data_IF_785001309624
#
_entry.id   IF_785001309624
#
_cell.length_a   1.000
_cell.length_b   1.000
_cell.length_c   1.000
_cell.angle_alpha   90.00
_cell.angle_beta   90.00
_cell.angle_gamma   90.00
#
_symmetry.space_group_name_H-M   'P 1'
#
loop_
_entity.id
_entity.type
_entity.pdbx_description
1 polymer ?
#
# COMPACT_ATOMS: atom_id res chain seq x y z
N UNK A 1 -42.32 -8.44 55.11
CA UNK A 1 -42.18 -9.26 56.17
C UNK A 1 -40.24 -8.57 56.05
N UNK A 2 -39.82 -7.34 56.82
CA UNK A 2 -39.07 -7.66 57.60
C UNK A 2 -37.61 -7.70 57.66
N UNK A 3 -36.70 -6.50 58.08
CA UNK A 3 -35.64 -6.27 58.53
C UNK A 3 -34.50 -6.92 58.94
N UNK A 4 -33.30 -6.10 58.38
CA UNK A 4 -32.07 -5.82 58.58
C UNK A 4 -31.47 -6.61 59.48
N UNK A 5 -30.13 -6.92 59.54
CA UNK A 5 -29.21 -6.86 61.00
C UNK A 5 -27.89 -7.30 60.43
N UNK A 6 -26.47 -6.72 60.38
CA UNK A 6 -25.52 -7.23 60.17
C UNK A 6 -24.81 -6.94 61.98
N UNK A 7 -23.54 -7.62 61.89
CA UNK A 7 -22.71 -7.52 61.59
C UNK A 7 -21.12 -8.64 61.97
N UNK A 8 -20.39 -8.22 61.54
CA UNK A 8 -18.78 -9.04 61.57
C UNK A 8 -18.23 -10.52 61.43
N UNK A 9 -17.11 -10.62 60.72
CA UNK A 9 -16.18 -12.05 60.35
C UNK A 9 -15.83 -12.54 61.75
N UNK A 10 -15.58 -13.91 61.23
CA UNK A 10 -14.22 -14.41 61.46
C UNK A 10 -13.73 -16.01 60.06
N UNK A 11 -12.59 -15.87 59.56
CA UNK A 11 -11.86 -16.84 59.21
C UNK A 11 -12.34 -17.48 58.30
N UNK A 12 -11.19 -17.69 57.30
CA UNK A 12 -11.02 -19.01 57.09
C UNK A 12 -10.69 -19.30 55.51
N UNK A 13 -10.39 -18.41 54.51
CA UNK A 13 -10.34 -18.88 53.21
C UNK A 13 -10.12 -20.25 52.66
N UNK A 14 -10.87 -20.92 51.51
CA UNK A 14 -10.58 -21.96 51.15
C UNK A 14 -10.41 -21.17 49.52
N UNK A 15 -8.83 -21.58 49.07
CA UNK A 15 -8.23 -20.94 48.26
C UNK A 15 -8.26 -22.23 46.95
N UNK A 16 -8.60 -22.54 45.48
CA UNK A 16 -8.34 -23.96 45.54
C UNK A 16 -7.13 -24.36 45.18
N UNK A 17 -7.26 -25.80 45.12
CA UNK A 17 -5.87 -26.47 44.49
C UNK A 17 -5.30 -26.84 43.36
N UNK A 18 -4.05 -26.27 43.37
CA UNK A 18 -3.93 -26.42 41.61
C UNK A 18 -2.18 -26.92 42.05
N UNK A 19 -1.66 -28.27 41.54
CA UNK A 19 -0.27 -28.45 41.90
C UNK A 19 1.05 -27.32 41.41
N UNK A 20 1.50 -26.91 42.47
CA UNK A 20 3.19 -26.70 41.93
C UNK A 20 3.89 -28.30 41.88
N UNK A 21 4.76 -27.95 40.64
CA UNK A 21 5.96 -28.79 40.08
C UNK A 21 7.29 -27.60 40.11
N UNK A 22 8.49 -27.95 41.23
CA UNK A 22 8.99 -27.03 41.27
C UNK A 22 10.26 -27.04 40.59
N UNK A 23 11.10 -25.59 40.63
CA UNK A 23 12.33 -25.26 39.25
C UNK A 23 13.19 -25.89 39.91
N UNK A 24 13.21 -27.22 39.23
CA UNK A 24 14.67 -28.20 39.36
C UNK A 24 16.27 -27.25 38.75
N UNK A 25 17.13 -26.84 38.88
CA UNK A 25 18.16 -26.30 38.48
C UNK A 25 19.09 -27.74 36.96
N UNK A 26 19.57 -27.16 36.12
CA UNK A 26 19.55 -27.45 35.10
C UNK A 26 20.92 -28.11 35.76
N UNK A 27 21.07 -29.63 36.05
CA UNK A 27 21.99 -30.61 36.21
C UNK A 27 23.35 -30.20 34.90
N UNK A 28 24.30 -29.61 35.21
CA UNK A 28 25.45 -29.24 34.49
C UNK A 28 26.48 -30.54 34.12
N UNK A 29 25.49 -30.99 33.03
CA UNK A 29 26.43 -32.43 32.81
C UNK A 29 27.49 -32.05 31.79
N UNK A 30 28.52 -32.17 32.66
CA UNK A 30 30.06 -32.62 31.85
C UNK A 30 29.94 -33.32 31.01
N UNK A 31 29.74 -32.67 29.63
CA UNK A 31 30.24 -33.41 28.52
C UNK A 31 31.70 -33.73 28.49
N UNK A 32 32.40 -34.52 28.83
CA UNK A 32 33.72 -35.11 28.57
C UNK A 32 33.72 -35.08 27.26
N UNK A 33 34.36 -34.50 26.42
CA UNK A 33 34.91 -34.32 25.26
C UNK A 33 36.41 -35.48 24.97
N UNK A 34 35.67 -36.70 24.85
CA UNK A 34 36.95 -37.28 24.68
C UNK A 34 37.26 -37.34 23.25
N UNK A 35 38.15 -35.98 22.62
CA UNK A 35 38.63 -36.15 21.67
C UNK A 35 39.61 -37.15 21.12
N UNK A 36 38.79 -38.33 20.78
CA UNK A 36 39.58 -39.67 20.99
C UNK A 36 40.38 -38.81 18.93
N UNK A 37 42.06 -39.00 18.79
CA UNK A 37 43.06 -38.95 18.06
C UNK A 37 42.62 -40.07 16.78
N UNK A 38 41.93 -40.03 15.54
CA UNK A 38 42.12 -40.85 15.01
C UNK A 38 43.44 -41.17 14.36
N UNK A 39 44.15 -42.05 14.33
CA UNK A 39 45.26 -42.38 13.41
C UNK A 39 46.24 -42.34 14.29
N UNK A 40 46.52 -43.48 14.56
CA UNK A 40 48.11 -44.99 15.09
C UNK A 40 48.45 -45.73 13.95
N UNK A 41 48.68 -45.86 13.25
CA UNK A 41 49.11 -47.46 12.50
C UNK A 41 50.44 -47.80 13.77
N UNK A 42 49.89 -48.66 14.60
CA UNK A 42 51.04 -49.11 15.38
C UNK A 42 50.35 -50.86 15.70
N UNK A 43 51.54 -51.24 15.06
CA UNK A 43 51.20 -53.24 14.98
C UNK A 43 51.62 -53.59 16.53
N UNK A 44 50.41 -54.70 17.18
CA UNK A 44 50.36 -55.18 17.76
C UNK A 44 50.40 -54.97 19.18
N UNK A 45 49.47 -56.17 19.92
CA UNK A 45 49.04 -56.26 21.46
C UNK A 45 47.43 -55.11 21.75
N UNK A 46 47.06 -56.05 22.43
CA UNK A 46 45.03 -55.14 22.57
C UNK A 46 45.24 -54.17 23.89
N UNK A 47 44.22 -53.32 23.76
CA UNK A 47 43.05 -53.08 24.38
C UNK A 47 42.46 -51.77 23.85
N UNK A 48 41.32 -52.04 23.44
CA UNK A 48 40.40 -51.05 23.47
C UNK A 48 40.82 -49.60 22.66
N UNK A 49 40.47 -50.25 21.03
CA UNK A 49 40.37 -49.10 19.88
C UNK A 49 39.08 -49.35 19.55
N UNK A 50 38.39 -48.42 19.56
CA UNK A 50 36.72 -48.11 19.19
C UNK A 50 36.93 -48.50 17.78
N UNK A 51 36.52 -49.96 16.95
CA UNK A 51 36.64 -50.04 15.72
C UNK A 51 35.91 -49.42 14.89
N UNK A 52 35.89 -49.01 14.00
CA UNK A 52 35.57 -48.09 13.06
C UNK A 52 34.34 -48.69 12.53
N UNK A 53 33.26 -47.99 12.86
CA UNK A 53 31.71 -48.85 12.49
C UNK A 53 31.24 -49.12 11.11
N UNK A 54 32.25 -47.92 10.16
CA UNK A 54 31.74 -48.59 8.95
C UNK A 54 32.29 -49.51 7.57
N UNK A 55 33.91 -49.42 8.45
CA UNK A 55 35.19 -50.49 8.00
C UNK A 55 35.21 -51.94 8.63
N UNK A 56 35.02 -51.79 10.30
CA UNK A 56 35.13 -53.12 11.19
C UNK A 56 36.34 -53.04 11.18
N UNK A 57 37.12 -51.81 11.05
CA UNK A 57 38.90 -52.44 11.24
C UNK A 57 39.28 -53.07 9.52
N UNK A 58 38.89 -53.60 8.81
CA UNK A 58 39.05 -54.30 7.84
C UNK A 58 39.88 -53.77 6.92
N UNK A 59 39.20 -52.22 6.52
CA UNK A 59 39.60 -50.76 5.83
C UNK A 59 39.07 -50.96 4.61
N UNK A 60 37.99 -52.13 4.32
CA UNK A 60 37.61 -52.03 2.88
C UNK A 60 35.51 -52.02 3.53
N UNK A 61 35.59 -51.49 2.80
CA UNK A 61 33.64 -51.50 3.20
C UNK A 61 32.93 -52.44 2.17
N UNK A 62 32.58 -53.57 3.27
CA UNK A 62 31.48 -54.16 2.66
C UNK A 62 30.61 -54.43 1.52
N UNK A 63 30.55 -54.23 0.30
CA UNK A 63 29.25 -54.01 -0.55
C UNK A 63 28.10 -55.11 -0.21
N UNK A 64 28.11 -55.62 0.75
CA UNK A 64 26.90 -56.66 0.74
C UNK A 64 25.33 -55.85 2.08
N UNK A 65 25.88 -54.52 1.99
CA UNK A 65 24.66 -53.92 2.60
C UNK A 65 24.00 -52.83 1.40
N UNK A 66 22.75 -52.96 0.77
CA UNK A 66 22.40 -51.62 0.02
C UNK A 66 21.89 -50.39 0.50
N UNK A 67 22.56 -50.23 1.80
CA UNK A 67 22.42 -48.77 2.49
C UNK A 67 23.96 -48.23 2.63
N UNK A 68 24.50 -48.08 2.03
CA UNK A 68 25.34 -46.64 1.93
C UNK A 68 24.86 -45.58 2.36
N UNK A 69 24.50 -45.66 3.14
CA UNK A 69 23.87 -43.70 4.16
C UNK A 69 25.68 -43.02 4.28
N UNK A 70 25.51 -42.01 4.02
CA UNK A 70 26.77 -41.13 4.07
C UNK A 70 26.13 -40.39 5.11
N UNK A 71 26.60 -41.03 6.38
CA UNK A 71 26.47 -40.42 7.98
C UNK A 71 27.80 -39.25 7.99
N UNK A 72 26.93 -38.12 6.85
CA UNK A 72 27.82 -36.53 7.41
C UNK A 72 27.06 -36.33 8.50
N UNK A 73 28.48 -35.97 9.79
CA UNK A 73 27.84 -35.87 11.14
C UNK A 73 27.50 -34.22 10.96
N UNK A 74 26.60 -33.70 11.55
CA UNK A 74 25.86 -32.35 11.81
C UNK A 74 27.39 -31.63 12.05
N UNK A 75 28.30 -32.32 12.84
CA UNK A 75 29.37 -31.53 13.26
C UNK A 75 30.97 -31.19 12.26
N UNK A 76 30.23 -32.23 10.94
CA UNK A 76 31.62 -31.95 10.12
C UNK A 76 32.55 -30.87 10.25
N UNK A 77 33.66 -30.65 10.16
CA UNK A 77 34.62 -29.64 10.24
C UNK A 77 35.00 -29.11 8.96
N UNK A 78 34.91 -30.15 7.91
CA UNK A 78 34.90 -29.57 6.44
C UNK A 78 34.15 -28.79 6.10
N UNK A 79 32.56 -29.03 6.43
CA UNK A 79 31.78 -27.78 6.35
C UNK A 79 32.04 -26.54 6.90
N UNK A 80 32.77 -25.70 6.90
CA UNK A 80 33.16 -24.59 7.58
C UNK A 80 31.55 -23.75 8.18
N UNK A 81 31.45 -24.20 9.61
CA UNK A 81 30.04 -24.35 9.73
C UNK A 81 29.68 -22.74 9.77
N UNK A 82 30.09 -21.60 10.54
CA UNK A 82 30.67 -20.63 11.14
C UNK A 82 30.41 -19.63 9.68
N UNK A 83 31.04 -19.83 8.67
CA UNK A 83 31.26 -19.49 7.52
C UNK A 83 29.99 -19.75 6.43
N UNK A 84 29.56 -20.68 6.19
CA UNK A 84 28.18 -21.65 5.59
C UNK A 84 27.21 -20.55 6.37
N UNK A 85 27.17 -20.44 7.72
CA UNK A 85 25.88 -19.68 8.20
C UNK A 85 25.90 -18.32 7.94
N UNK A 86 26.51 -17.61 8.06
CA UNK A 86 26.85 -16.50 7.49
C UNK A 86 26.60 -15.97 6.33
N UNK A 87 27.01 -16.64 5.02
CA UNK A 87 27.35 -16.89 3.52
C UNK A 87 25.39 -17.05 3.15
N UNK A 88 24.50 -17.81 3.93
CA UNK A 88 24.09 -18.45 4.56
C UNK A 88 22.86 -16.67 5.00
N UNK A 89 23.07 -16.76 5.47
CA UNK A 89 22.54 -14.99 5.98
C UNK A 89 22.58 -13.91 5.42
N UNK A 90 23.62 -13.68 4.49
CA UNK A 90 24.12 -12.42 3.98
C UNK A 90 23.01 -12.65 2.33
N UNK A 91 22.98 -13.70 2.24
CA UNK A 91 22.18 -14.42 0.74
C UNK A 91 20.39 -14.21 0.79
N UNK A 92 19.97 -14.62 2.54
CA UNK A 92 18.43 -14.12 2.90
C UNK A 92 18.33 -12.63 3.23
N UNK A 93 19.64 -12.15 3.61
CA UNK A 93 19.00 -10.15 3.58
C UNK A 93 19.20 -9.72 2.20
N UNK A 94 20.25 -10.31 1.45
CA UNK A 94 20.39 -9.51 0.28
C UNK A 94 19.02 -9.74 -0.83
N UNK A 95 18.72 -11.40 -0.55
CA UNK A 95 17.09 -11.34 -1.36
C UNK A 95 16.18 -10.61 -0.64
N UNK A 96 15.67 -10.27 0.57
CA UNK A 96 14.62 -10.06 1.26
C UNK A 96 15.27 -8.47 0.81
N UNK A 97 16.06 -7.81 0.64
CA UNK A 97 16.24 -6.32 0.13
C UNK A 97 16.09 -6.53 -1.14
N UNK A 98 16.20 -7.27 -2.17
CA UNK A 98 16.07 -7.39 -3.04
C UNK A 98 14.70 -6.97 -3.77
N UNK A 99 13.61 -8.11 -3.44
CA UNK A 99 12.50 -8.38 -2.92
C UNK A 99 11.68 -7.08 -2.69
N UNK A 100 12.42 -6.34 -1.12
CA UNK A 100 11.32 -5.08 -0.92
C UNK A 100 11.74 -3.92 -1.71
N UNK A 101 13.10 -3.64 -2.60
CA UNK A 101 13.05 -3.16 -3.25
C UNK A 101 11.96 -3.23 -4.56
N UNK A 102 11.79 -4.28 -4.84
CA UNK A 102 10.99 -4.71 -6.02
C UNK A 102 9.56 -4.04 -5.82
N UNK A 103 9.26 -4.46 -4.86
CA UNK A 103 7.82 -4.30 -4.33
C UNK A 103 7.42 -2.86 -3.86
N UNK A 104 8.54 -2.13 -3.52
CA UNK A 104 8.55 -0.55 -3.05
C UNK A 104 8.83 0.44 -4.41
N UNK A 105 9.45 -0.49 -5.68
CA UNK A 105 8.95 0.89 -6.84
C UNK A 105 8.36 0.26 -7.97
N UNK A 106 7.82 -1.06 -7.51
CA UNK A 106 6.73 -1.42 -8.42
C UNK A 106 5.24 -1.35 -8.07
N UNK A 107 5.10 -1.45 -6.50
CA UNK A 107 4.16 -1.06 -6.01
C UNK A 107 3.34 0.11 -6.38
N UNK A 108 1.91 -0.15 -6.78
CA UNK A 108 1.36 1.68 -7.32
C UNK A 108 1.24 2.44 -6.17
N UNK A 109 1.42 3.67 -6.23
CA UNK A 109 1.07 5.15 -5.51
C UNK A 109 0.29 5.56 -5.86
N UNK A 110 -0.52 6.10 -5.23
CA UNK A 110 -1.85 7.44 -5.62
C UNK A 110 -1.34 8.13 -6.56
N UNK A 111 -2.49 8.19 -7.52
CA UNK A 111 -2.46 8.94 -8.54
C UNK A 111 -3.67 9.98 -8.35
N UNK A 112 -3.81 11.24 -8.49
CA UNK A 112 -4.45 12.10 -7.67
C UNK A 112 -5.10 12.95 -9.04
N UNK A 113 -6.31 13.52 -8.69
CA UNK A 113 -6.20 14.56 -9.81
C UNK A 113 -7.34 15.77 -8.78
N UNK A 114 -6.56 17.26 -9.06
CA UNK A 114 -6.97 17.86 -8.07
C UNK A 114 -7.43 18.93 -9.22
N UNK A 115 -8.40 19.99 -8.86
CA UNK A 115 -8.84 21.22 -9.59
C UNK A 115 -8.06 22.32 -9.18
N UNK A 116 -7.36 23.36 -9.41
CA UNK A 116 -6.72 24.06 -8.98
C UNK A 116 -7.47 25.25 -9.36
N UNK A 117 -7.68 25.91 -9.86
CA UNK A 117 -9.04 26.89 -10.25
C UNK A 117 -9.61 26.91 -11.26
N UNK A 118 -10.64 27.54 -11.22
CA UNK A 118 -11.67 28.55 -12.39
C UNK A 118 -10.85 29.19 -12.80
N UNK A 119 -10.39 29.23 -14.28
CA UNK A 119 -10.00 30.39 -15.01
C UNK A 119 -10.83 31.49 -15.37
N UNK A 120 -11.97 30.82 -15.81
CA UNK A 120 -12.54 32.31 -16.88
C UNK A 120 -14.12 31.57 -16.51
N UNK A 121 -15.57 32.49 -16.73
CA UNK A 121 -16.81 31.86 -16.78
C UNK A 121 -16.75 33.00 -18.30
N UNK A 122 -17.05 32.61 -19.66
CA UNK A 122 -17.66 33.64 -20.54
C UNK A 122 -19.19 33.18 -20.78
N UNK A 123 -20.18 34.28 -20.67
CA UNK A 123 -21.34 33.90 -20.43
C UNK A 123 -21.91 34.55 -22.14
N UNK A 124 -23.08 33.81 -22.74
CA UNK A 124 -23.50 34.14 -24.06
C UNK A 124 -25.27 34.10 -23.67
N UNK A 125 -25.80 35.35 -24.16
CA UNK A 125 -27.31 34.85 -23.90
C UNK A 125 -27.86 35.17 -25.11
N UNK A 126 -28.61 34.10 -25.05
CA UNK A 126 -29.70 33.82 -26.49
C UNK A 126 -31.14 34.16 -25.88
N UNK A 127 -32.14 34.42 -26.50
CA UNK A 127 -33.65 34.41 -26.10
C UNK A 127 -33.84 33.44 -25.25
N UNK A 128 -33.71 32.00 -25.69
CA UNK A 128 -34.10 30.90 -24.94
C UNK A 128 -33.40 29.98 -23.78
N UNK A 129 -32.11 30.78 -23.80
CA UNK A 129 -31.11 29.80 -23.46
C UNK A 129 -29.83 30.85 -23.05
N UNK A 130 -28.91 30.43 -21.77
CA UNK A 130 -27.83 30.93 -21.61
C UNK A 130 -26.86 29.36 -21.42
N UNK A 131 -25.73 30.33 -22.69
CA UNK A 131 -24.40 29.10 -22.88
C UNK A 131 -23.36 30.15 -21.86
N UNK A 132 -22.70 29.25 -21.31
CA UNK A 132 -21.67 29.21 -20.55
C UNK A 132 -20.25 28.87 -21.37
N UNK A 133 -19.05 29.56 -21.12
CA UNK A 133 -17.54 28.53 -21.36
C UNK A 133 -17.00 28.55 -19.79
N UNK A 134 -16.94 27.46 -19.23
CA UNK A 134 -16.33 27.61 -17.89
C UNK A 134 -14.98 27.11 -18.40
N UNK A 135 -13.98 27.88 -18.31
CA UNK A 135 -12.27 27.35 -18.42
C UNK A 135 -11.56 27.01 -17.08
N UNK A 136 -11.34 25.82 -16.60
CA UNK A 136 -10.77 25.16 -15.77
C UNK A 136 -9.53 24.32 -15.44
N UNK A 137 -8.55 24.70 -14.42
CA UNK A 137 -7.36 24.26 -14.45
C UNK A 137 -7.01 22.87 -13.27
N UNK A 138 -7.16 21.81 -14.31
CA UNK A 138 -6.60 20.39 -13.41
C UNK A 138 -5.15 20.33 -13.23
N UNK A 139 -4.88 19.75 -11.51
CA UNK A 139 -3.47 18.95 -11.31
C UNK A 139 -3.61 17.93 -11.53
N UNK A 140 -2.64 17.33 -12.37
CA UNK A 140 -2.59 15.40 -12.65
C UNK A 140 -1.56 14.91 -12.25
N UNK A 141 -1.87 14.68 -10.56
CA UNK A 141 -0.37 13.94 -10.40
C UNK A 141 -0.52 12.97 -9.78
N UNK A 142 1.06 11.97 -10.53
CA UNK A 142 1.94 10.66 -10.62
C UNK A 142 2.44 10.85 -9.46
N UNK A 143 2.58 9.71 -8.49
CA UNK A 143 3.51 9.65 -6.97
C UNK A 143 4.29 8.39 -7.64
N UNK A 144 3.99 7.75 -8.97
CA UNK A 144 4.25 6.52 -9.77
C UNK A 144 5.49 6.28 -9.60
N UNK A 145 6.71 5.41 -9.40
CA UNK A 145 7.73 5.90 -10.12
C UNK A 145 8.23 5.09 -11.68
N UNK A 146 6.88 5.05 -12.13
CA UNK A 146 6.80 4.76 -13.55
C UNK A 146 6.15 5.70 -14.31
N UNK A 147 5.83 6.07 -15.74
CA UNK A 147 5.16 6.91 -16.43
C UNK A 147 4.28 6.70 -16.58
N UNK A 148 2.80 7.39 -15.99
CA UNK A 148 1.50 7.46 -16.80
C UNK A 148 1.12 7.62 -17.82
N UNK A 149 -0.11 7.41 -18.49
CA UNK A 149 -0.73 7.63 -19.42
C UNK A 149 -2.42 7.32 -19.30
N UNK A 150 -2.59 9.03 -20.07
CA UNK A 150 -4.40 8.95 -19.23
C UNK A 150 -4.88 8.70 -20.80
N UNK A 151 -5.56 7.88 -21.20
CA UNK A 151 -6.33 7.73 -22.09
C UNK A 151 -7.11 8.14 -22.50
N UNK A 152 -8.16 8.69 -21.29
CA UNK A 152 -9.44 9.42 -21.33
C UNK A 152 -9.91 9.92 -20.31
N UNK A 153 -10.11 11.17 -20.10
CA UNK A 153 -10.83 11.96 -19.84
C UNK A 153 -12.55 12.30 -19.62
N UNK A 154 -13.12 12.21 -18.88
CA UNK A 154 -14.58 12.75 -18.86
C UNK A 154 -15.49 13.38 -18.08
N UNK A 155 -15.54 14.79 -18.06
CA UNK A 155 -15.98 15.87 -17.31
C UNK A 155 -17.57 16.16 -17.20
N UNK A 156 -18.43 15.83 -16.47
CA UNK A 156 -19.72 16.50 -16.70
C UNK A 156 -19.88 17.62 -15.23
N UNK A 157 -20.66 18.44 -16.15
CA UNK A 157 -21.02 19.38 -14.76
C UNK A 157 -22.70 19.31 -14.67
N UNK A 158 -22.96 19.23 -13.55
CA UNK A 158 -24.13 18.89 -12.56
C UNK A 158 -24.92 20.31 -11.99
N UNK A 159 -26.18 20.71 -12.39
CA UNK A 159 -26.83 22.09 -11.71
C UNK A 159 -27.88 21.20 -10.80
N UNK A 160 -27.81 21.42 -9.99
CA UNK A 160 -29.13 20.48 -8.84
C UNK A 160 -29.59 19.14 -9.58
N UNK A 161 -28.40 18.46 -9.30
CA UNK A 161 -28.59 17.04 -10.48
C UNK A 161 -28.72 16.24 -11.45
N UNK A 162 -28.77 17.47 -12.46
CA UNK A 162 -28.86 17.87 -13.68
C UNK A 162 -27.77 18.11 -14.34
N UNK A 163 -27.69 17.15 -15.59
CA UNK A 163 -26.21 17.47 -16.18
C UNK A 163 -26.51 18.80 -17.26
N UNK A 164 -26.23 19.64 -17.32
CA UNK A 164 -25.78 21.11 -17.94
C UNK A 164 -24.72 20.96 -19.48
N UNK A 165 -23.60 20.09 -19.10
CA UNK A 165 -22.82 20.11 -19.65
C UNK A 165 -21.92 19.02 -19.60
N UNK A 166 -21.08 18.18 -20.66
CA UNK A 166 -20.02 17.31 -20.74
C UNK A 166 -19.40 17.28 -21.52
N UNK A 167 -17.80 17.34 -21.43
CA UNK A 167 -16.63 17.16 -21.97
C UNK A 167 -15.70 15.44 -22.05
N UNK A 168 -15.79 15.02 -23.43
CA UNK A 168 -14.47 13.83 -23.37
C UNK A 168 -13.30 14.05 -23.99
N UNK A 169 -12.05 14.30 -23.34
CA UNK A 169 -10.63 14.32 -24.34
C UNK A 169 -10.20 12.95 -24.17
N UNK A 170 -9.59 12.53 -25.35
CA UNK A 170 -9.20 11.21 -25.42
C UNK A 170 -7.72 11.38 -25.80
N UNK A 171 -6.92 10.52 -25.44
CA UNK A 171 -5.82 10.32 -25.86
C UNK A 171 -4.64 11.58 -25.31
N UNK A 172 -4.93 12.06 -24.50
CA UNK A 172 -4.14 12.67 -23.10
C UNK A 172 -2.55 12.52 -23.44
N UNK A 173 -1.81 13.75 -23.20
CA UNK A 173 -0.51 13.29 -22.71
C UNK A 173 0.14 12.52 -21.64
N UNK A 174 1.30 12.22 -21.72
CA UNK A 174 1.39 10.82 -20.61
C UNK A 174 2.00 11.86 -19.53
N UNK A 175 1.80 11.36 -17.78
CA UNK A 175 2.76 12.22 -17.13
C UNK A 175 3.67 11.52 -16.57
N UNK A 176 5.01 12.23 -16.59
CA UNK A 176 6.14 11.79 -16.13
C UNK A 176 6.25 11.09 -14.61
N UNK A 177 7.08 9.89 -14.21
CA UNK A 177 7.11 9.39 -12.77
C UNK A 177 7.47 10.47 -12.18
N UNK A 178 6.56 10.68 -10.71
CA UNK A 178 6.95 11.51 -9.56
C UNK A 178 6.62 12.90 -9.83
N UNK A 179 5.52 13.58 -10.79
CA UNK A 179 5.27 14.51 -11.60
C UNK A 179 4.22 14.71 -11.75
N UNK A 180 3.71 16.15 -11.17
CA UNK A 180 2.62 16.57 -11.82
C UNK A 180 2.52 17.61 -13.04
N UNK A 181 1.06 17.57 -13.85
CA UNK A 181 0.83 18.28 -15.01
C UNK A 181 -0.24 18.73 -14.70
N UNK A 182 -0.54 20.43 -15.46
CA UNK A 182 -1.75 21.00 -15.24
C UNK A 182 -1.90 20.69 -16.67
N UNK A 183 -4.22 20.69 -16.79
CA UNK A 183 -4.57 20.63 -18.03
C UNK A 183 -5.71 21.73 -17.81
N UNK A 184 -5.65 22.15 -19.15
CA UNK A 184 -6.73 23.63 -19.41
C UNK A 184 -7.83 23.03 -19.28
N UNK A 185 -8.88 22.65 -19.40
CA UNK A 185 -10.29 22.55 -19.99
C UNK A 185 -11.53 23.42 -20.28
N UNK A 186 -11.72 23.73 -21.04
CA UNK A 186 -13.00 24.34 -21.22
C UNK A 186 -14.69 23.73 -21.76
N UNK A 187 -15.11 23.48 -20.63
CA UNK A 187 -16.64 22.84 -20.51
C UNK A 187 -17.53 24.18 -21.33
N UNK A 188 -18.27 23.76 -22.31
CA UNK A 188 -19.75 24.21 -22.45
C UNK A 188 -21.05 23.71 -21.49
N UNK A 189 -21.19 24.86 -21.15
CA UNK A 189 -22.47 24.28 -20.31
C UNK A 189 -23.84 25.23 -20.71
N UNK A 190 -25.10 24.54 -20.91
CA UNK A 190 -26.03 25.39 -21.58
C UNK A 190 -27.52 24.96 -20.93
N UNK A 191 -27.70 26.09 -20.48
CA UNK A 191 -28.55 26.17 -19.78
C UNK A 191 -30.26 26.16 -20.30
N UNK A 192 -31.20 25.80 -20.51
CA UNK A 192 -32.57 25.54 -21.23
C UNK A 192 -33.42 25.67 -20.39
N UNK A 193 -33.57 25.01 -18.47
CA UNK A 193 -34.46 25.58 -17.89
C UNK A 193 -34.43 27.08 -17.92
N UNK A 194 -36.22 27.36 -17.81
CA UNK A 194 -36.88 28.48 -17.81
C UNK A 194 -36.68 29.14 -16.44
N UNK A 195 -36.45 28.66 -15.45
CA UNK A 195 -36.36 29.29 -14.38
C UNK A 195 -34.99 29.69 -14.05
N UNK A 196 -33.97 28.51 -14.25
CA UNK A 196 -32.21 29.34 -14.01
C UNK A 196 -31.84 30.60 -15.24
N UNK A 197 -32.59 30.02 -16.57
CA UNK A 197 -32.81 30.99 -17.55
C UNK A 197 -32.94 32.75 -17.22
N UNK A 198 -33.95 32.64 -16.71
CA UNK A 198 -34.51 33.97 -16.00
C UNK A 198 -33.55 34.29 -14.88
N UNK A 199 -33.32 33.27 -14.19
CA UNK A 199 -32.31 33.64 -12.90
C UNK A 199 -31.00 34.37 -13.35
N UNK A 200 -30.39 33.94 -14.38
CA UNK A 200 -28.97 34.07 -14.73
C UNK A 200 -29.05 36.00 -15.60
N UNK A 201 -30.38 35.89 -16.28
CA UNK A 201 -30.37 37.31 -16.93
C UNK A 201 -31.41 38.16 -16.64
N UNK A 202 -31.91 38.02 -14.76
CA UNK A 202 -32.61 39.02 -14.44
C UNK A 202 -31.89 40.18 -14.19
N UNK A 203 -32.68 41.32 -14.42
CA UNK A 203 -32.14 42.52 -14.12
C UNK A 203 -32.11 42.92 -12.47
N UNK A 204 -33.20 42.37 -12.12
CA UNK A 204 -33.49 42.84 -10.63
C UNK A 204 -32.45 42.29 -9.30
N UNK A 205 -31.83 41.07 -9.99
CA UNK A 205 -30.72 40.64 -9.30
C UNK A 205 -29.67 41.20 -9.61
N UNK A 206 -28.66 41.42 -8.72
CA UNK A 206 -27.29 41.69 -9.08
C UNK A 206 -26.34 40.94 -9.00
N UNK A 207 -26.80 39.38 -8.63
CA UNK A 207 -25.51 38.69 -7.94
C UNK A 207 -26.22 37.09 -8.90
N UNK A 208 -25.40 36.58 -9.69
CA UNK A 208 -26.23 35.49 -10.48
C UNK A 208 -25.26 34.10 -10.03
N UNK A 209 -25.07 33.49 -9.07
CA UNK A 209 -24.12 32.51 -8.43
C UNK A 209 -24.88 31.55 -8.79
N UNK A 210 -24.26 30.21 -9.48
CA UNK A 210 -24.72 29.00 -9.50
C UNK A 210 -23.67 28.37 -8.72
N UNK A 211 -24.19 27.33 -8.41
CA UNK A 211 -23.31 25.92 -7.89
C UNK A 211 -23.38 24.64 -9.32
N UNK A 212 -21.99 24.74 -9.16
CA UNK A 212 -21.87 23.55 -10.11
C UNK A 212 -21.23 21.96 -9.31
N UNK A 213 -22.04 21.06 -9.76
CA UNK A 213 -20.69 19.96 -9.39
C UNK A 213 -20.16 19.29 -10.55
N UNK A 214 -18.98 19.54 -10.63
CA UNK A 214 -17.70 18.58 -11.47
C UNK A 214 -17.89 17.51 -11.09
N UNK A 215 -18.13 15.99 -11.56
CA UNK A 215 -18.22 14.77 -11.93
C UNK A 215 -16.56 14.77 -12.87
N UNK A 216 -15.55 14.11 -12.88
CA UNK A 216 -15.00 13.97 -12.95
C UNK A 216 -14.50 12.31 -13.06
N UNK A 217 -14.20 11.90 -14.01
CA UNK A 217 -13.87 10.25 -14.45
C UNK A 217 -12.74 10.10 -15.14
N UNK A 218 -11.40 9.27 -14.86
CA UNK A 218 -10.47 9.25 -15.76
C UNK A 218 -9.65 7.79 -15.70
N UNK A 219 -9.68 7.32 -17.13
CA UNK A 219 -8.64 6.33 -17.33
C UNK A 219 -7.49 6.88 -17.43
N UNK A 220 -6.83 5.70 -16.97
CA UNK A 220 -5.16 5.64 -16.59
C UNK A 220 -4.92 4.65 -16.74
N UNK A 221 -3.50 4.47 -17.49
CA UNK A 221 -2.31 3.07 -17.76
C UNK A 221 -1.21 3.53 -17.34
N UNK A 222 -0.47 2.49 -16.78
CA UNK A 222 0.97 2.27 -15.82
C UNK A 222 0.96 0.92 -16.18
N UNK A 223 2.55 0.72 -15.82
CA UNK A 223 2.99 -0.01 -15.94
C UNK A 223 2.27 -2.10 -16.37
N UNK A 224 1.38 -1.85 -17.35
CA UNK A 224 0.35 -2.67 -17.70
C UNK A 224 -1.02 -3.11 -17.02
N UNK A 225 -1.26 -2.04 -16.22
CA UNK A 225 -2.25 -1.68 -15.53
C UNK A 225 -3.16 -0.59 -16.03
N UNK A 226 -4.53 -0.99 -15.96
CA UNK A 226 -5.30 0.47 -16.53
C UNK A 226 -6.67 0.04 -15.26
N UNK A 227 -6.41 1.31 -14.97
CA UNK A 227 -7.70 1.96 -13.76
C UNK A 227 -8.56 3.12 -14.38
N UNK A 228 -9.82 3.33 -13.75
CA UNK A 228 -11.07 4.34 -13.42
C UNK A 228 -10.36 5.04 -12.28
N UNK A 229 -10.06 6.09 -12.36
CA UNK A 229 -9.89 7.24 -10.59
C UNK A 229 -11.20 8.15 -11.78
N UNK A 230 -12.31 8.21 -9.85
CA UNK A 230 -13.32 9.00 -10.20
C UNK A 230 -13.09 9.95 -9.14
N UNK A 231 -13.17 11.53 -9.50
CA UNK A 231 -13.30 12.38 -8.31
C UNK A 231 -14.42 13.56 -8.96
N UNK A 232 -15.17 13.96 -7.79
CA UNK A 232 -15.54 15.36 -7.48
C UNK A 232 -15.59 16.13 -7.27
N UNK A 233 -15.83 17.58 -7.46
CA UNK A 233 -15.61 18.66 -6.88
C UNK A 233 -16.66 19.87 -6.79
N UNK A 234 -16.89 20.70 -6.00
CA UNK A 234 -17.82 21.51 -6.45
C UNK A 234 -17.13 23.09 -6.57
N UNK A 235 -17.83 23.91 -7.56
CA UNK A 235 -17.56 25.36 -7.86
C UNK A 235 -18.69 26.03 -7.93
N UNK A 236 -18.27 27.11 -7.89
CA UNK A 236 -19.53 28.74 -8.02
C UNK A 236 -18.74 29.60 -9.25
N UNK A 237 -20.21 29.49 -9.75
CA UNK A 237 -19.50 30.64 -10.94
C UNK A 237 -21.04 31.59 -11.26
N UNK A 238 -20.20 33.00 -11.73
CA UNK A 238 -21.21 33.91 -12.23
C UNK A 238 -22.25 33.24 -13.47
N UNK A 239 -23.31 33.34 -13.52
CA UNK A 239 -24.21 33.26 -14.83
C UNK A 239 -24.42 34.64 -15.37
N UNK A 240 -24.29 35.75 -14.51
CA UNK A 240 -25.17 37.10 -14.50
C UNK A 240 -24.08 37.88 -15.69
N UNK A 241 -22.93 37.28 -15.70
CA UNK A 241 -21.40 38.35 -16.40
C UNK A 241 -20.46 37.34 -16.89
N UNK A 242 -19.35 37.94 -17.60
CA UNK A 242 -18.47 37.24 -17.74
C UNK A 242 -17.35 37.68 -16.82
N UNK A 243 -16.85 36.46 -16.34
CA UNK A 243 -16.03 36.30 -15.08
C UNK A 243 -14.60 35.93 -16.00
N UNK A 244 -13.13 36.83 -14.95
CA UNK A 244 -11.62 36.20 -15.68
C UNK A 244 -11.26 35.98 -14.29
N UNK A 245 -11.35 36.04 -13.25
CA UNK A 245 -10.97 36.31 -11.69
C UNK A 245 -11.03 34.60 -11.45
N UNK A 246 -9.40 34.22 -10.65
CA UNK A 246 -9.56 32.86 -10.10
C UNK A 246 -9.76 32.89 -9.33
N UNK A 247 -11.29 32.01 -8.96
CA UNK A 247 -11.14 31.44 -7.96
C UNK A 247 -10.32 30.19 -7.15
N UNK A 248 -9.77 30.55 -6.50
CA UNK A 248 -8.78 29.66 -5.59
C UNK A 248 -9.45 28.61 -4.55
N UNK A 249 -9.71 27.81 -5.05
CA UNK A 249 -10.98 26.68 -4.70
C UNK A 249 -9.47 26.28 -2.81
N UNK A 250 -9.67 26.94 -2.03
CA UNK A 250 -9.36 27.04 -0.86
C UNK A 250 -9.83 25.67 -0.59
N UNK A 251 -9.28 24.96 -0.24
CA UNK A 251 -9.06 23.59 0.80
C UNK A 251 -9.59 23.99 2.22
N UNK A 252 -10.90 23.25 1.82
CA UNK A 252 -11.75 23.54 3.39
C UNK A 252 -11.20 22.78 4.29
N UNK A 253 -10.03 23.07 4.65
CA UNK A 253 -9.36 22.34 5.90
C UNK A 253 -10.42 22.36 7.11
N UNK A 254 -10.87 21.08 7.35
CA UNK A 254 -11.38 20.26 8.41
C UNK A 254 -10.93 20.29 9.06
N UNK A 255 -11.02 21.62 10.31
CA UNK A 255 -10.01 21.26 11.68
C UNK A 255 -11.58 20.82 12.49
N UNK A 256 -11.58 19.92 12.64
CA UNK A 256 -12.23 19.16 14.23
C UNK A 256 -11.65 18.78 14.73
#
# INVERSE_FOLDING_TARGET
>A
MVTVGYPSAPKEGTEAIMPQEQEQEPEKRRFRSHSQLYGAVGDSIGNLGDNCPTCRGIGRIPRKHDQLVAVISCSDKRLRPSRTKLYVCISVVLCLLICFLILFFLFPRSISLSSVTVQSVRVFFTPDKVEMQVTNVFNFTNDNFAEMKVLDFDMQVLIDETVMGRIKISNMTSVKSRSEKLYTVVIPIIIEDPGLNNYCKSTSIRIHTLFLLLQMTMNVSYLAHSEQLSKDTFEYIDCGANTTIPHPIGQMILER
#
